data_IF_138872866116
#
_entry.id   IF_138872866116
#
_cell.length_a   1.000
_cell.length_b   1.000
_cell.length_c   1.000
_cell.angle_alpha   90.00
_cell.angle_beta   90.00
_cell.angle_gamma   90.00
#
_symmetry.space_group_name_H-M   'P 1'
#
loop_
_entity.id
_entity.type
_entity.pdbx_description
1 polymer ?
#
# COMPACT_ATOMS: atom_id res chain seq x y z
N UNK A 1 6.23 12.37 -22.01
CA UNK A 1 5.68 11.52 -21.25
C UNK A 1 6.47 12.29 -19.67
N UNK A 2 5.78 13.43 -18.88
CA UNK A 2 7.11 13.46 -17.73
C UNK A 2 7.15 12.60 -16.66
N UNK A 3 8.17 11.85 -16.53
CA UNK A 3 8.42 10.74 -15.37
C UNK A 3 7.70 11.64 -14.05
N UNK A 4 7.39 10.68 -13.14
CA UNK A 4 6.67 11.15 -12.22
C UNK A 4 7.82 11.43 -11.21
N UNK A 5 7.90 12.37 -10.43
CA UNK A 5 9.09 11.76 -9.49
C UNK A 5 8.63 11.38 -8.42
N UNK A 6 9.41 10.18 -7.58
CA UNK A 6 9.22 9.49 -6.48
C UNK A 6 9.53 10.30 -5.30
N UNK A 7 8.97 10.75 -4.44
CA UNK A 7 8.90 11.50 -3.33
C UNK A 7 8.87 10.12 -1.98
N UNK A 8 10.66 10.03 -1.87
CA UNK A 8 10.58 9.13 -0.28
C UNK A 8 9.93 9.20 0.63
N UNK A 9 9.60 10.99 1.03
CA UNK A 9 9.33 11.17 2.44
C UNK A 9 7.77 10.93 2.43
N UNK A 10 6.94 11.00 1.35
CA UNK A 10 5.58 10.52 1.17
C UNK A 10 5.74 8.75 1.26
N UNK A 11 6.53 7.98 0.76
CA UNK A 11 6.69 6.91 1.14
C UNK A 11 6.62 6.33 2.63
N UNK A 12 7.68 7.27 3.20
CA UNK A 12 7.92 6.74 4.30
C UNK A 12 6.85 6.89 5.02
N UNK A 13 6.12 7.87 5.26
CA UNK A 13 5.22 8.53 5.70
C UNK A 13 3.84 7.35 5.51
N UNK A 14 3.52 6.67 4.37
CA UNK A 14 2.42 5.86 4.44
C UNK A 14 3.26 4.71 4.96
N UNK A 15 4.36 4.12 4.81
CA UNK A 15 4.81 2.76 5.68
C UNK A 15 5.02 3.46 7.01
N UNK A 16 4.77 4.38 7.81
CA UNK A 16 4.82 4.52 8.79
C UNK A 16 3.48 4.41 9.57
N UNK A 17 2.07 5.21 8.86
CA UNK A 17 0.43 5.31 9.16
C UNK A 17 0.34 3.54 9.14
N UNK A 18 0.84 2.94 7.42
CA UNK A 18 0.51 1.36 7.79
C UNK A 18 1.10 0.68 9.13
N UNK A 19 2.44 1.00 9.66
CA UNK A 19 2.50 0.24 10.82
C UNK A 19 2.04 0.44 12.31
N UNK A 20 1.68 1.64 12.02
CA UNK A 20 0.65 2.13 13.72
C UNK A 20 -0.16 1.92 14.05
N UNK A 21 -1.53 1.86 12.92
CA UNK A 21 -2.74 1.82 12.33
C UNK A 21 -3.37 0.97 11.70
N UNK A 22 -2.45 1.05 10.44
CA UNK A 22 -3.75 0.19 8.95
C UNK A 22 -3.24 -1.39 9.54
N UNK A 23 -2.00 -1.53 9.99
CA UNK A 23 -1.44 -3.11 9.90
C UNK A 23 -2.80 -4.14 10.60
N UNK A 24 -2.09 -3.69 12.03
CA UNK A 24 -3.31 -4.33 12.92
C UNK A 24 -4.98 -4.33 13.20
N UNK A 25 -5.06 -3.34 12.11
CA UNK A 25 -6.84 -3.05 11.93
C UNK A 25 -7.15 -3.54 10.79
N UNK A 26 -6.69 -4.07 9.55
CA UNK A 26 -6.43 -4.67 8.57
C UNK A 26 -6.59 -5.79 8.46
N UNK A 27 -7.79 -6.37 7.94
CA UNK A 27 -7.63 -7.81 8.14
C UNK A 27 -6.83 -8.28 6.41
N UNK A 28 -5.68 -8.26 6.72
CA UNK A 28 -4.20 -8.51 5.87
C UNK A 28 -4.29 -10.01 5.22
N UNK A 29 -4.75 -11.36 6.65
CA UNK A 29 -4.79 -12.50 6.13
C UNK A 29 -5.67 -12.85 5.28
N UNK A 30 -7.14 -12.28 5.82
CA UNK A 30 -7.97 -12.74 4.58
C UNK A 30 -7.65 -12.08 3.19
N UNK A 31 -7.00 -10.96 3.16
CA UNK A 31 -7.13 -9.80 2.01
C UNK A 31 -5.51 -10.31 1.60
N UNK A 32 -4.45 -11.04 1.70
CA UNK A 32 -3.61 -11.61 1.35
C UNK A 32 -3.84 -13.08 0.90
N UNK A 33 -4.69 -13.84 1.33
CA UNK A 33 -5.14 -15.11 1.34
C UNK A 33 -5.68 -15.32 0.18
N UNK A 34 -6.09 -14.40 -0.79
CA UNK A 34 -6.78 -14.19 -2.44
C UNK A 34 -5.95 -13.68 -3.36
N UNK A 35 -4.54 -13.02 -3.01
CA UNK A 35 -4.12 -12.54 -3.77
C UNK A 35 -3.05 -13.98 -5.05
N UNK A 36 -2.75 -13.34 -5.88
CA UNK A 36 -1.97 -14.62 -6.70
C UNK A 36 -0.35 -14.10 -7.09
N UNK A 37 -0.32 -12.99 -7.01
CA UNK A 37 1.00 -12.15 -6.90
C UNK A 37 1.10 -11.14 -5.58
N UNK A 38 2.42 -10.18 -5.76
CA UNK A 38 2.81 -8.94 -5.07
C UNK A 38 2.05 -7.80 -6.10
N UNK A 39 1.49 -8.13 -7.33
CA UNK A 39 0.71 -6.80 -7.80
C UNK A 39 -0.78 -6.70 -7.08
N UNK A 40 -1.12 -7.81 -7.05
CA UNK A 40 -2.31 -8.01 -6.24
C UNK A 40 -2.24 -7.45 -5.11
N UNK A 41 -1.73 -7.12 -4.12
CA UNK A 41 -1.35 -7.10 -2.73
C UNK A 41 -1.09 -5.13 -2.86
N UNK A 42 0.07 -4.87 -4.12
CA UNK A 42 0.23 -3.49 -4.02
C UNK A 42 -1.55 -2.89 -4.36
N UNK A 43 -2.44 -3.26 -4.97
CA UNK A 43 -3.36 -2.70 -5.83
C UNK A 43 -4.40 -2.95 -4.72
N UNK A 44 -4.31 -3.64 -3.52
CA UNK A 44 -4.85 -3.97 -2.79
C UNK A 44 -4.77 -2.74 -1.97
N UNK A 45 -3.35 -2.11 -1.67
CA UNK A 45 -2.81 -1.27 -0.49
C UNK A 45 -3.15 -0.29 -0.72
N UNK A 46 -2.67 0.06 -2.59
CA UNK A 46 -3.37 1.37 -2.68
C UNK A 46 -4.32 1.35 -2.67
N UNK A 47 -5.93 0.57 -3.11
CA UNK A 47 -7.21 0.71 -3.11
C UNK A 47 -7.25 1.50 -1.62
N UNK A 48 -6.85 0.84 -0.08
CA UNK A 48 -6.90 0.95 1.01
C UNK A 48 -6.68 2.24 1.70
N UNK A 49 -5.47 2.81 0.60
CA UNK A 49 -4.84 3.82 1.21
C UNK A 49 -5.46 4.91 0.44
N UNK A 50 -6.16 4.86 -0.23
CA UNK A 50 -7.22 5.76 -1.87
C UNK A 50 -8.75 5.86 -1.21
N UNK A 51 -9.23 4.85 -0.83
CA UNK A 51 -10.26 4.80 -0.26
C UNK A 51 -10.91 5.85 0.98
N UNK A 52 -11.86 6.77 0.71
CA UNK A 52 -12.53 7.78 2.08
C UNK A 52 -13.83 8.12 1.65
N UNK A 53 -14.36 7.98 2.64
CA UNK A 53 -15.81 8.79 3.01
C UNK A 53 -15.90 10.57 2.22
N UNK A 54 -16.58 9.78 1.47
CA UNK A 54 -17.78 10.99 0.85
C UNK A 54 -18.11 12.12 2.23
N UNK A 55 -17.21 13.28 2.06
CA UNK A 55 -17.49 14.16 2.95
C UNK A 55 -17.52 15.69 1.99
N UNK A 56 -18.63 16.87 1.48
CA UNK A 56 -18.51 17.15 0.57
C UNK A 56 -17.44 18.50 -0.67
N UNK A 57 -16.81 18.24 0.14
CA UNK A 57 -15.38 18.54 -0.33
C UNK A 57 -14.46 17.85 -1.22
N UNK A 58 -15.22 16.63 -1.58
CA UNK A 58 -15.08 15.55 -2.29
C UNK A 58 -14.32 15.11 -3.57
N UNK A 59 -14.99 16.27 -4.51
CA UNK A 59 -14.30 16.16 -5.78
C UNK A 59 -12.64 16.21 -5.70
N UNK A 60 -12.21 17.25 -5.39
CA UNK A 60 -10.39 17.39 -5.35
C UNK A 60 -9.91 16.79 -4.85
N UNK A 61 -9.89 16.15 -3.31
CA UNK A 61 -10.03 15.44 -2.48
C UNK A 61 -9.43 14.09 -3.44
N UNK A 62 -9.58 13.03 -3.89
CA UNK A 62 -9.07 12.18 -4.76
C UNK A 62 -8.42 12.24 -5.98
N UNK A 63 -8.82 13.75 -6.44
CA UNK A 63 -7.67 13.85 -7.41
C UNK A 63 -6.01 14.57 -7.20
N UNK A 64 -6.00 15.07 -5.69
CA UNK A 64 -5.51 15.28 -5.02
C UNK A 64 -4.33 14.32 -4.50
N UNK A 65 -5.18 13.23 -3.72
CA UNK A 65 -4.25 11.79 -3.30
C UNK A 65 -4.28 10.87 -4.74
N UNK A 66 -4.67 10.91 -5.92
CA UNK A 66 -4.04 10.40 -6.82
C UNK A 66 -2.73 10.98 -7.21
N UNK A 67 -2.45 12.05 -7.18
CA UNK A 67 -1.70 13.15 -7.60
C UNK A 67 -0.46 12.47 -6.78
N UNK A 68 -1.05 12.95 -5.17
CA UNK A 68 0.25 12.20 -4.36
C UNK A 68 0.76 10.50 -4.28
N UNK A 69 -0.69 9.94 -4.68
CA UNK A 69 -0.18 8.66 -4.90
C UNK A 69 0.91 8.55 -5.63
N UNK A 70 0.70 9.07 -6.83
CA UNK A 70 1.54 8.24 -8.09
C UNK A 70 3.43 9.21 -7.81
N UNK A 71 3.21 9.43 -6.34
CA UNK A 71 4.74 9.85 -6.35
C UNK A 71 5.16 9.01 -5.16
N UNK A 72 4.50 8.06 -4.92
CA UNK A 72 4.72 7.13 -3.68
C UNK A 72 5.29 5.80 -4.16
N UNK A 73 6.38 5.70 -3.74
CA UNK A 73 7.06 4.19 -4.16
C UNK A 73 6.38 2.90 -3.52
N UNK A 74 5.33 2.70 -4.12
CA UNK A 74 4.49 1.54 -4.08
C UNK A 74 4.95 -0.02 -3.94
N UNK A 75 6.20 -0.07 -4.86
CA UNK A 75 6.74 -1.29 -4.73
C UNK A 75 7.65 -1.69 -3.50
N UNK A 76 8.19 -0.39 -2.63
CA UNK A 76 8.64 -0.45 -1.26
C UNK A 76 7.54 -0.48 -0.42
N UNK A 77 6.94 0.16 -0.54
CA UNK A 77 5.52 0.38 0.07
C UNK A 77 5.10 -2.00 0.42
N UNK A 78 4.77 -2.10 -0.89
CA UNK A 78 3.94 -3.66 -0.87
C UNK A 78 4.99 -4.40 -0.03
N UNK A 79 7.02 -4.41 -0.60
CA UNK A 79 7.20 -5.20 -0.08
C UNK A 79 7.61 -5.13 1.15
N UNK A 80 7.11 -3.69 2.69
CA UNK A 80 7.38 -3.92 3.63
C UNK A 80 6.49 -4.11 4.08
N UNK A 81 4.99 -4.22 3.61
CA UNK A 81 3.69 -4.96 3.99
C UNK A 81 3.79 -6.47 3.84
N UNK A 82 4.39 -7.09 3.16
CA UNK A 82 4.87 -8.43 2.93
C UNK A 82 5.77 -8.97 4.14
N UNK A 83 6.70 -8.14 3.84
CA UNK A 83 7.73 -8.63 4.77
C UNK A 83 7.60 -8.48 6.50
N UNK A 84 6.74 -7.45 6.41
CA UNK A 84 6.05 -7.25 7.85
C UNK A 84 5.06 -8.79 8.22
N UNK A 85 3.91 -9.03 6.87
CA UNK A 85 3.07 -10.22 6.94
C UNK A 85 3.95 -11.41 7.42
N UNK A 86 4.85 -11.41 6.97
CA UNK A 86 5.79 -12.88 6.78
C UNK A 86 6.19 -12.73 8.33
N UNK A 87 6.60 -11.85 8.79
CA UNK A 87 7.57 -11.51 10.39
C UNK A 87 6.80 -12.16 11.31
N UNK A 88 5.06 -11.74 11.04
CA UNK A 88 4.24 -11.66 12.24
C UNK A 88 4.24 -13.03 11.82
N UNK A 89 4.04 -14.22 10.98
CA UNK A 89 4.08 -15.93 10.55
C UNK A 89 2.95 -15.77 9.77
N UNK A 90 2.40 -14.85 8.77
CA UNK A 90 1.78 -15.20 8.32
C UNK A 90 2.47 -15.83 6.44
N UNK A 91 1.25 -16.26 5.94
CA UNK A 91 1.69 -16.97 4.32
C UNK A 91 1.22 -16.45 3.66
N UNK A 92 2.53 -16.28 2.54
CA UNK A 92 1.92 -16.25 0.90
C UNK A 92 1.65 -16.95 0.40
N UNK A 93 0.31 -16.87 -0.23
CA UNK A 93 -0.17 -18.27 -1.54
C UNK A 93 0.77 -18.22 -2.82
N UNK A 94 1.78 -16.82 -2.92
CA UNK A 94 2.83 -17.01 -4.20
C UNK A 94 3.93 -17.06 -3.41
N UNK A 95 4.37 -17.53 -4.60
CA UNK A 95 6.28 -16.91 -4.72
C UNK A 95 6.63 -15.31 -4.68
N UNK A 96 7.34 -14.97 -3.58
CA UNK A 96 7.42 -13.55 -3.23
C UNK A 96 9.38 -13.48 -3.27
N UNK A 97 10.48 -12.90 -4.27
CA UNK A 97 11.15 -13.16 -3.80
C UNK A 97 12.01 -11.95 -3.11
N UNK A 98 12.59 -11.57 -1.75
CA UNK A 98 12.78 -11.10 -0.97
C UNK A 98 14.36 -10.10 -1.59
N UNK A 99 14.23 -10.05 -2.74
CA UNK A 99 15.69 -9.08 -3.00
C UNK A 99 14.92 -7.37 -3.08
N UNK A 100 14.80 -6.71 -2.23
CA UNK A 100 15.51 -5.54 -2.31
C UNK A 100 17.04 -5.43 -2.73
#
# INVERSE_FOLDING_TARGET
>A
MNEVEINYAFTEIIINELNERAFDLGDWETKIAQCESPEDVKTIIMAECTHFDISEVGSLRPCILTEFGKRVDWDRVTNYLIEKYVQEGGKLPFQHNNSL
#
